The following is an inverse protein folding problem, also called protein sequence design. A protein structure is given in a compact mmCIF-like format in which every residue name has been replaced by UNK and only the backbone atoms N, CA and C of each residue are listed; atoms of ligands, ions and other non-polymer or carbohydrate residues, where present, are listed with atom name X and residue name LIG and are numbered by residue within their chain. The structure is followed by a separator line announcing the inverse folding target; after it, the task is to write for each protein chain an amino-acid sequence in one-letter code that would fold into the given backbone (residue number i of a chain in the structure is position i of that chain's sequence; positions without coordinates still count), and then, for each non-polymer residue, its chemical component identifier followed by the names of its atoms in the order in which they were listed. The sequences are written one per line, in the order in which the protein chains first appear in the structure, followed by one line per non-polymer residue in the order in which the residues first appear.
data_IF_067321744288
#
_entry.id   IF_067321744288
#
_cell.length_a   1.000
_cell.length_b   1.000
_cell.length_c   1.000
_cell.angle_alpha   90.00
_cell.angle_beta   90.00
_cell.angle_gamma   90.00
#
_symmetry.space_group_name_H-M   'P 1'
#
loop_
_entity.id
_entity.type
_entity.pdbx_description
1 polymer ?
#
# COMPACT_ATOMS: atom_id res chain seq x y z
N UNK A 1 29.94 22.57 87.14
CA UNK A 1 29.27 21.28 86.52
C UNK A 1 27.94 21.53 85.81
N UNK A 2 28.22 22.05 84.21
CA UNK A 2 26.92 22.61 83.56
C UNK A 2 26.06 21.03 83.10
N UNK A 3 24.84 21.53 83.61
CA UNK A 3 23.53 20.58 82.88
C UNK A 3 22.80 20.87 82.02
N UNK A 4 22.99 20.59 80.67
CA UNK A 4 22.89 19.96 79.23
C UNK A 4 21.07 20.10 79.56
N UNK A 5 20.33 20.79 79.19
CA UNK A 5 18.85 20.16 78.72
C UNK A 5 18.59 19.98 77.18
N UNK A 6 18.48 18.40 77.31
CA UNK A 6 18.05 18.10 75.59
C UNK A 6 16.90 18.35 75.44
N UNK A 7 16.51 19.05 74.29
CA UNK A 7 15.27 19.17 73.58
C UNK A 7 15.14 17.99 72.91
N UNK A 8 13.96 17.37 73.25
CA UNK A 8 13.42 16.46 72.26
C UNK A 8 12.68 16.94 71.08
N UNK A 9 12.93 16.51 69.61
CA UNK A 9 12.32 17.42 68.63
C UNK A 9 11.06 15.57 68.45
N UNK A 10 9.47 16.74 68.40
CA UNK A 10 8.56 15.23 68.15
C UNK A 10 8.91 15.66 66.16
N UNK A 11 9.06 14.72 65.83
CA UNK A 11 8.85 14.59 64.64
C UNK A 11 7.58 13.73 64.19
N UNK A 12 6.32 14.56 63.66
CA UNK A 12 5.14 14.33 63.27
C UNK A 12 5.00 13.75 61.99
N UNK A 13 5.01 12.38 61.96
CA UNK A 13 4.73 12.19 60.45
C UNK A 13 3.39 11.83 60.25
N UNK A 14 3.42 12.86 59.24
CA UNK A 14 2.28 13.03 58.73
C UNK A 14 1.76 11.63 57.46
N UNK A 15 0.41 10.80 58.12
CA UNK A 15 0.49 9.83 56.92
C UNK A 15 -0.34 10.42 56.07
N UNK A 16 -0.25 11.11 54.72
CA UNK A 16 -1.18 11.21 53.56
C UNK A 16 -1.96 10.18 52.72
N UNK A 17 -3.33 10.70 53.53
CA UNK A 17 -4.33 9.35 53.08
C UNK A 17 -4.41 9.69 52.01
N UNK A 18 -3.72 8.94 50.40
CA UNK A 18 -4.23 9.37 49.25
C UNK A 18 -5.86 8.88 49.42
N UNK A 19 -6.47 9.37 49.49
CA UNK A 19 -7.73 9.42 48.78
C UNK A 19 -8.38 8.39 47.60
N UNK A 20 -8.96 7.09 47.99
CA UNK A 20 -8.93 6.21 46.49
C UNK A 20 -9.60 7.10 46.05
N UNK A 21 -8.76 7.81 44.57
CA UNK A 21 -9.28 8.27 43.25
C UNK A 21 -10.27 7.77 42.71
N UNK A 22 -11.41 8.31 42.57
CA UNK A 22 -12.98 8.01 42.37
C UNK A 22 -11.99 7.29 40.53
N UNK A 23 -12.30 6.35 40.35
CA UNK A 23 -11.82 5.59 39.42
C UNK A 23 -12.71 5.98 38.14
N UNK A 24 -12.23 6.90 37.31
CA UNK A 24 -12.68 7.32 35.81
C UNK A 24 -13.77 5.70 35.44
N UNK A 25 -15.40 6.33 35.40
CA UNK A 25 -15.58 4.56 34.16
C UNK A 25 -15.40 4.52 33.09
N UNK A 26 -15.16 3.14 32.77
CA UNK A 26 -14.61 2.77 31.59
C UNK A 26 -14.72 3.02 30.65
N UNK A 27 -14.57 3.49 29.58
CA UNK A 27 -14.84 3.57 28.14
C UNK A 27 -16.23 2.83 27.42
N UNK A 28 -17.64 3.77 27.13
CA UNK A 28 -18.67 2.89 26.81
C UNK A 28 -17.97 2.36 25.02
N UNK A 29 -18.37 1.24 25.08
CA UNK A 29 -18.08 0.10 23.99
C UNK A 29 -18.75 0.72 22.57
N UNK A 30 -17.91 0.86 21.27
CA UNK A 30 -18.70 1.14 20.31
C UNK A 30 -19.49 -0.17 19.72
N UNK A 31 -20.96 1.05 19.47
CA UNK A 31 -21.59 -0.21 17.92
C UNK A 31 -21.49 0.82 16.95
N UNK A 32 -21.31 -0.57 15.62
CA UNK A 32 -21.39 0.13 14.23
C UNK A 32 -22.62 0.12 14.25
N UNK A 33 -23.59 0.93 13.95
CA UNK A 33 -24.89 1.17 12.96
C UNK A 33 -25.11 0.88 11.93
N UNK A 34 -24.21 1.73 11.02
CA UNK A 34 -24.00 1.35 9.91
C UNK A 34 -22.72 1.67 9.31
N UNK A 35 -22.96 0.73 8.29
CA UNK A 35 -23.12 -0.69 7.97
C UNK A 35 -23.35 -1.55 8.68
N UNK A 36 -24.50 -1.96 8.79
CA UNK A 36 -25.13 -2.92 9.46
C UNK A 36 -24.34 -4.55 9.09
N UNK A 37 -24.09 -5.16 9.57
CA UNK A 37 -22.97 -6.47 9.09
C UNK A 37 -23.59 -7.34 8.25
N UNK A 38 -23.04 -7.64 7.43
CA UNK A 38 -23.26 -8.40 6.04
C UNK A 38 -23.74 -7.16 4.77
N UNK A 39 -23.63 -6.16 5.14
CA UNK A 39 -24.71 -5.56 4.25
C UNK A 39 -23.91 -5.13 3.22
N UNK A 40 -24.48 -4.83 2.06
CA UNK A 40 -24.14 -4.39 0.78
C UNK A 40 -24.15 -3.16 0.53
N UNK A 41 -23.21 -2.22 0.07
CA UNK A 41 -22.57 -0.92 0.02
C UNK A 41 -22.35 -0.17 -0.88
N UNK A 42 -22.05 1.37 -1.11
CA UNK A 42 -21.65 2.19 -2.40
C UNK A 42 -20.09 1.60 -1.98
N UNK A 43 -19.15 1.93 -2.71
CA UNK A 43 -18.21 2.46 -2.96
C UNK A 43 -17.60 3.74 -1.44
N UNK A 44 -18.63 4.36 -1.63
CA UNK A 44 -17.91 5.14 -0.38
C UNK A 44 -19.32 5.52 0.67
N UNK A 45 -18.95 4.43 1.60
CA UNK A 45 -20.11 4.03 2.60
C UNK A 45 -20.14 4.85 3.52
N UNK A 46 -20.95 5.19 4.19
CA UNK A 46 -21.35 6.00 5.49
C UNK A 46 -21.28 5.04 6.77
N UNK A 47 -19.62 5.30 7.79
CA UNK A 47 -19.56 4.42 8.51
C UNK A 47 -19.91 5.12 9.72
N UNK A 48 -21.14 5.21 10.46
CA UNK A 48 -21.54 5.51 12.19
C UNK A 48 -21.28 4.44 12.84
N UNK A 49 -21.11 4.73 13.96
CA UNK A 49 -20.88 4.14 15.54
C UNK A 49 -21.16 4.76 16.51
N UNK A 50 -22.14 4.82 17.53
CA UNK A 50 -22.55 4.97 18.65
C UNK A 50 -22.34 4.40 19.44
N UNK A 51 -22.14 4.94 20.90
CA UNK A 51 -21.65 4.41 22.50
C UNK A 51 -22.64 3.57 22.76
N UNK A 52 -22.37 2.31 23.53
CA UNK A 52 -23.11 1.72 24.15
C UNK A 52 -23.35 2.65 24.51
N UNK A 53 -25.15 2.23 25.65
CA UNK A 53 -26.39 2.57 26.50
C UNK A 53 -26.26 2.39 27.66
N UNK A 54 -25.30 0.86 27.75
CA UNK A 54 -25.10 0.81 29.20
C UNK A 54 -24.40 1.58 30.40
N UNK A 55 -25.33 1.81 31.81
CA UNK A 55 -25.28 2.51 32.90
C UNK A 55 -24.06 3.12 33.22
N UNK A 56 -23.03 1.77 33.26
CA UNK A 56 -21.80 1.84 33.78
C UNK A 56 -20.60 2.16 33.07
N UNK A 57 -20.61 3.06 32.13
CA UNK A 57 -19.59 3.20 31.08
C UNK A 57 -20.07 5.11 30.90
N UNK A 58 -18.65 5.26 30.46
CA UNK A 58 -18.61 6.79 30.14
C UNK A 58 -18.51 6.95 28.54
N UNK A 59 -19.41 7.58 28.17
CA UNK A 59 -19.39 7.65 26.56
C UNK A 59 -18.74 8.75 26.25
N UNK A 60 -17.55 9.44 27.10
CA UNK A 60 -17.17 10.46 26.84
C UNK A 60 -15.48 10.52 26.06
N UNK A 61 -15.49 9.91 24.99
CA UNK A 61 -14.13 9.37 24.24
C UNK A 61 -13.74 10.52 23.42
N UNK A 62 -12.26 11.20 23.60
CA UNK A 62 -11.49 12.13 23.09
C UNK A 62 -11.57 11.90 21.71
N UNK A 63 -11.05 10.45 21.79
CA UNK A 63 -10.43 10.60 20.60
C UNK A 63 -11.01 9.18 20.09
N UNK A 64 -11.21 8.65 18.43
CA UNK A 64 -11.60 7.91 17.94
C UNK A 64 -10.79 7.36 16.82
N UNK A 65 -10.60 6.68 16.75
CA UNK A 65 -9.88 6.27 15.24
C UNK A 65 -10.81 4.73 14.45
N UNK A 66 -11.28 5.33 13.08
CA UNK A 66 -11.95 4.24 12.29
C UNK A 66 -10.47 3.99 11.22
N UNK A 67 -11.02 1.81 11.37
CA UNK A 67 -9.96 1.46 10.32
C UNK A 67 -10.98 0.53 9.60
N UNK A 68 -10.85 0.66 8.27
CA UNK A 68 -11.60 -0.11 7.25
C UNK A 68 -10.34 -1.25 6.83
N UNK A 69 -10.65 -2.32 6.76
CA UNK A 69 -9.98 -3.62 6.60
C UNK A 69 -10.02 -4.55 5.64
N UNK A 70 -9.41 -4.92 4.88
CA UNK A 70 -10.09 -6.05 3.20
C UNK A 70 -9.93 -7.52 4.39
N UNK A 71 -10.95 -8.38 4.67
CA UNK A 71 -11.49 -9.39 5.33
C UNK A 71 -10.72 -10.33 5.22
N UNK A 72 -10.48 -10.71 3.53
CA UNK A 72 -9.27 -11.57 3.42
C UNK A 72 -7.88 -11.77 3.53
N UNK A 73 -7.24 -10.54 3.33
CA UNK A 73 -6.00 -10.31 3.49
C UNK A 73 -5.08 -9.69 4.93
N UNK A 74 -6.78 -9.15 5.24
CA UNK A 74 -6.47 -8.28 7.09
C UNK A 74 -5.48 -6.88 6.70
N UNK A 75 -5.76 -6.80 5.33
CA UNK A 75 -4.78 -5.68 5.20
C UNK A 75 -5.52 -4.37 5.62
N UNK A 76 -4.82 -3.32 6.64
CA UNK A 76 -5.75 -1.83 7.16
C UNK A 76 -5.58 -1.09 5.54
N UNK A 77 -6.88 -1.00 4.54
CA UNK A 77 -6.96 -0.13 3.42
C UNK A 77 -7.02 1.32 3.71
N UNK A 78 -7.74 1.53 4.58
CA UNK A 78 -8.55 3.15 4.71
C UNK A 78 -8.06 3.58 6.55
N UNK A 79 -7.71 4.54 6.96
CA UNK A 79 -7.54 4.79 8.55
C UNK A 79 -8.15 6.40 8.57
N UNK A 80 -8.69 6.35 9.77
CA UNK A 80 -9.36 8.19 9.67
C UNK A 80 -9.13 8.49 11.17
N UNK A 81 -9.15 9.29 11.76
CA UNK A 81 -8.80 9.75 13.55
C UNK A 81 -9.57 11.22 13.57
N UNK A 82 -10.38 11.31 14.73
CA UNK A 82 -11.24 11.94 15.16
C UNK A 82 -10.48 12.41 16.83
N UNK A 83 -10.50 13.79 16.45
CA UNK A 83 -10.21 14.12 18.21
C UNK A 83 -11.26 15.23 18.79
N UNK A 84 -12.28 15.13 19.77
CA UNK A 84 -12.82 16.04 20.20
C UNK A 84 -12.97 17.34 20.15
N UNK A 85 -13.84 18.32 19.63
CA UNK A 85 -13.78 19.41 19.59
C UNK A 85 -13.77 20.15 18.04
N UNK A 86 -12.95 18.99 17.14
CA UNK A 86 -12.99 19.12 15.23
C UNK A 86 -13.76 18.45 15.01
N UNK A 87 -15.25 18.71 15.19
CA UNK A 87 -15.86 18.02 14.03
C UNK A 87 -17.44 17.01 14.82
N UNK A 88 -16.97 16.86 15.87
CA UNK A 88 -18.04 16.09 16.75
C UNK A 88 -19.50 17.29 17.23
N UNK A 89 -20.26 16.97 17.00
CA UNK A 89 -21.90 18.32 17.17
C UNK A 89 -21.44 18.02 19.22
N UNK A 90 -20.93 19.33 19.49
CA UNK A 90 -20.89 19.80 21.33
C UNK A 90 -22.01 20.21 21.51
N UNK A 91 -23.35 19.58 21.35
CA UNK A 91 -24.87 19.57 22.08
C UNK A 91 -24.62 19.52 23.39
N UNK A 92 -25.15 20.16 24.46
CA UNK A 92 -24.95 19.56 26.04
C UNK A 92 -26.52 18.93 25.95
N UNK A 93 -26.21 18.13 27.27
CA UNK A 93 -26.99 16.99 27.88
C UNK A 93 -27.04 15.44 27.48
N UNK A 94 -26.49 14.68 28.01
CA UNK A 94 -26.71 13.49 27.55
C UNK A 94 -27.86 12.86 27.09
N UNK A 95 -28.29 11.99 25.92
CA UNK A 95 -29.28 11.43 25.84
C UNK A 95 -28.61 10.00 25.21
N UNK A 96 -29.23 8.75 25.64
CA UNK A 96 -28.95 7.63 24.99
C UNK A 96 -28.56 7.45 23.58
N UNK A 97 -28.05 6.89 23.05
CA UNK A 97 -27.67 6.47 21.81
C UNK A 97 -27.00 7.50 20.96
N UNK A 98 -26.41 8.51 21.35
CA UNK A 98 -24.96 9.39 20.82
C UNK A 98 -24.28 8.75 19.72
N UNK A 99 -24.09 9.68 18.75
CA UNK A 99 -22.90 9.23 17.19
C UNK A 99 -22.02 9.79 18.04
N UNK A 100 -20.89 8.46 17.72
CA UNK A 100 -19.49 8.61 18.09
C UNK A 100 -18.79 8.88 16.45
N UNK A 101 -19.07 8.79 15.68
CA UNK A 101 -18.77 8.76 14.14
C UNK A 101 -19.43 8.29 13.44
N UNK A 102 -18.84 9.70 11.91
CA UNK A 102 -20.47 9.94 11.06
C UNK A 102 -19.28 10.26 10.26
N UNK A 103 -18.72 8.84 9.21
CA UNK A 103 -17.80 9.23 8.30
C UNK A 103 -18.01 8.28 6.82
N UNK A 104 -18.14 9.74 6.11
CA UNK A 104 -17.99 9.20 4.72
C UNK A 104 -16.64 8.60 4.21
N UNK A 105 -16.71 7.42 3.71
CA UNK A 105 -15.17 6.87 3.02
C UNK A 105 -15.10 7.28 1.83
N UNK A 106 -13.98 8.22 1.27
CA UNK A 106 -13.56 8.72 0.05
C UNK A 106 -13.76 7.53 -0.99
N UNK A 107 -13.98 8.33 -2.34
CA UNK A 107 -13.71 7.68 -3.79
C UNK A 107 -12.75 7.05 -3.91
N UNK A 108 -13.02 5.89 -4.15
CA UNK A 108 -11.65 4.88 -4.40
C UNK A 108 -10.24 4.57 -3.28
N UNK A 109 -11.00 4.53 -2.17
CA UNK A 109 -10.51 3.65 -0.63
C UNK A 109 -10.95 2.17 -0.77
N UNK A 110 -11.99 2.33 -1.34
CA UNK A 110 -12.34 0.36 -0.96
C UNK A 110 -13.30 0.34 -2.68
N UNK A 111 -12.53 -1.50 -2.69
CA UNK A 111 -12.68 -1.92 -3.83
C UNK A 111 -14.51 -2.42 -4.44
N UNK A 112 -14.63 -2.73 -5.44
CA UNK A 112 -16.26 -3.12 -5.60
C UNK A 112 -15.78 -4.78 -5.35
N UNK A 113 -17.37 -5.29 -4.78
CA UNK A 113 -17.02 -7.21 -4.97
C UNK A 113 -16.67 -7.07 -3.87
N UNK A 114 -15.58 -6.60 -2.92
CA UNK A 114 -14.91 -7.18 -2.35
C UNK A 114 -15.34 -7.16 -1.23
N UNK A 115 -15.27 -7.73 0.44
CA UNK A 115 -15.46 -7.31 1.68
C UNK A 115 -14.62 -6.93 2.52
N UNK A 116 -14.98 -6.25 3.50
CA UNK A 116 -14.25 -5.06 4.26
C UNK A 116 -14.97 -5.61 5.71
N UNK A 117 -13.75 -5.15 6.78
CA UNK A 117 -14.22 -5.27 8.25
C UNK A 117 -14.04 -3.12 8.87
N UNK A 118 -15.18 -2.78 9.45
CA UNK A 118 -14.81 -1.47 9.98
C UNK A 118 -14.78 -1.48 11.18
N UNK A 119 -13.77 -1.49 12.07
CA UNK A 119 -13.32 -1.60 12.61
C UNK A 119 -13.30 0.60 13.84
N UNK A 120 -13.49 0.03 14.75
CA UNK A 120 -13.71 1.23 15.46
C UNK A 120 -12.64 1.20 17.03
N UNK A 121 -11.81 2.21 17.37
CA UNK A 121 -10.94 2.37 18.48
C UNK A 121 -11.53 3.67 18.78
N UNK A 122 -11.24 3.40 20.46
CA UNK A 122 -10.67 4.62 21.13
C UNK A 122 -9.51 4.80 21.98
N UNK A 123 -8.95 5.80 22.52
CA UNK A 123 -8.22 6.28 23.19
C UNK A 123 -8.98 5.88 24.42
N UNK A 124 -8.38 5.03 25.50
CA UNK A 124 -8.02 4.64 26.67
C UNK A 124 -6.95 5.29 27.59
N UNK A 125 -7.46 6.57 28.20
CA UNK A 125 -6.39 7.59 29.20
C UNK A 125 -6.07 6.91 30.61
N UNK A 126 -4.96 6.15 29.91
CA UNK A 126 -3.85 5.56 31.05
C UNK A 126 -2.84 6.02 31.16
N UNK A 127 -3.05 6.89 32.42
CA UNK A 127 -1.76 7.51 32.63
C UNK A 127 -0.25 7.00 32.53
N UNK A 128 -0.21 5.89 31.98
CA UNK A 128 1.13 4.72 32.10
C UNK A 128 1.14 3.76 31.06
N UNK A 129 0.35 3.44 29.73
CA UNK A 129 0.29 2.82 29.12
C UNK A 129 0.87 3.39 27.79
N UNK A 130 1.99 2.78 26.64
CA UNK A 130 2.37 3.11 25.64
C UNK A 130 2.03 2.92 24.49
N UNK A 131 0.43 1.51 24.52
CA UNK A 131 -0.37 1.87 23.67
C UNK A 131 -1.84 2.61 24.73
N UNK A 132 -2.12 3.58 23.80
CA UNK A 132 -3.18 4.17 24.48
C UNK A 132 -5.02 3.33 24.23
N UNK A 133 -4.65 2.51 22.73
CA UNK A 133 -5.96 2.03 22.63
C UNK A 133 -6.29 0.86 23.34
N UNK A 134 -7.71 1.20 23.46
CA UNK A 134 -8.61 -0.12 24.37
C UNK A 134 -8.56 -1.30 23.70
N UNK A 135 -8.10 -1.85 22.73
CA UNK A 135 -8.49 -2.82 21.75
C UNK A 135 -9.38 -2.26 21.06
N UNK A 136 -10.28 -3.07 20.08
CA UNK A 136 -11.45 -2.97 19.12
C UNK A 136 -12.99 -2.89 19.55
N UNK A 137 -13.37 -1.42 19.58
CA UNK A 137 -14.36 -1.13 20.63
C UNK A 137 -15.85 -1.42 20.07
N UNK A 138 -15.31 -1.27 18.34
CA UNK A 138 -16.87 -1.83 17.56
C UNK A 138 -16.58 -2.83 16.34
N UNK A 139 -16.92 -3.88 15.98
CA UNK A 139 -16.55 -4.35 14.41
C UNK A 139 -17.97 -4.62 13.54
N UNK A 140 -18.07 -4.33 11.92
CA UNK A 140 -19.03 -4.62 11.26
C UNK A 140 -18.17 -4.84 10.17
N UNK A 141 -18.79 -6.00 9.27
CA UNK A 141 -18.19 -6.70 7.94
C UNK A 141 -19.03 -5.96 6.95
N UNK A 142 -18.95 -5.72 5.28
CA UNK A 142 -19.53 -5.24 5.43
C UNK A 142 -19.26 -5.60 3.35
N UNK A 143 -20.31 -5.66 2.36
CA UNK A 143 -19.67 -6.36 1.11
C UNK A 143 -19.77 -4.52 0.12
N UNK A 144 -18.59 -4.24 -1.05
CA UNK A 144 -18.97 -3.33 -1.44
C UNK A 144 -19.70 -3.76 -2.84
N UNK A 145 -21.03 -3.54 -3.02
CA UNK A 145 -22.12 -3.37 -4.29
C UNK A 145 -20.64 -3.30 -5.42
N UNK A 146 -20.30 -4.84 -6.42
CA UNK A 146 -19.93 -4.56 -7.23
C UNK A 146 -20.77 -3.50 -8.29
N UNK A 147 -20.12 -2.76 -8.71
CA UNK A 147 -20.91 -1.28 -10.06
C UNK A 147 -21.95 -2.01 -10.35
N UNK A 148 -23.06 -2.27 -10.37
CA UNK A 148 -24.01 -2.76 -11.46
C UNK A 148 -24.60 -1.72 -12.00
N UNK A 149 -23.45 -0.97 -12.24
CA UNK A 149 -23.65 0.30 -13.31
C UNK A 149 -23.88 0.18 -14.55
N UNK A 150 -24.77 -0.15 -15.66
CA UNK A 150 -24.56 -0.28 -16.85
C UNK A 150 -23.51 1.25 -17.57
N UNK A 151 -22.19 0.60 -18.34
CA UNK A 151 -21.69 1.50 -19.20
C UNK A 151 -20.40 1.91 -18.81
N UNK A 152 -19.68 1.25 -17.95
CA UNK A 152 -18.35 1.71 -17.68
C UNK A 152 -17.70 0.22 -16.83
N UNK A 153 -16.92 -0.49 -18.00
CA UNK A 153 -16.51 -1.82 -17.56
C UNK A 153 -15.60 -2.01 -15.93
N UNK A 154 -16.44 -2.67 -14.72
CA UNK A 154 -15.75 -3.08 -13.91
C UNK A 154 -14.57 -4.09 -14.39
N UNK A 155 -13.46 -3.43 -13.81
CA UNK A 155 -12.47 -4.52 -14.25
C UNK A 155 -12.46 -5.94 -13.47
N UNK A 156 -12.79 -6.89 -14.55
CA UNK A 156 -12.94 -8.15 -13.83
C UNK A 156 -11.34 -8.58 -12.86
N UNK A 157 -11.50 -9.05 -12.01
CA UNK A 157 -10.33 -9.16 -10.84
C UNK A 157 -9.15 -10.00 -11.53
N UNK A 158 -8.13 -9.65 -11.43
CA UNK A 158 -7.13 -10.67 -12.11
C UNK A 158 -6.88 -11.92 -11.55
N UNK A 159 -7.27 -13.12 -12.59
CA UNK A 159 -7.15 -14.55 -12.74
C UNK A 159 -5.98 -14.88 -12.66
N UNK A 160 -5.96 -16.33 -12.49
CA UNK A 160 -4.31 -16.71 -12.28
C UNK A 160 -4.15 -16.69 -13.51
N UNK A 161 -2.54 -16.37 -13.59
CA UNK A 161 -1.97 -16.07 -14.98
C UNK A 161 -2.18 -14.72 -15.91
N UNK A 162 -3.25 -13.96 -14.73
CA UNK A 162 -3.10 -12.52 -15.42
C UNK A 162 -2.43 -11.92 -14.67
N UNK A 163 -1.53 -10.44 -14.81
CA UNK A 163 -0.45 -9.97 -14.67
C UNK A 163 -0.81 -8.35 -14.71
N UNK A 164 -0.67 -7.98 -13.52
CA UNK A 164 -0.94 -6.20 -13.03
C UNK A 164 0.30 -5.43 -13.33
N UNK A 165 0.05 -4.73 -13.72
CA UNK A 165 0.69 -3.29 -13.81
C UNK A 165 0.39 -2.02 -13.29
N UNK A 166 1.09 -1.53 -12.33
CA UNK A 166 1.38 -0.22 -12.15
C UNK A 166 2.07 0.42 -12.87
N UNK A 167 2.00 1.67 -13.33
CA UNK A 167 3.10 2.85 -13.85
C UNK A 167 2.47 3.96 -13.18
N UNK A 168 3.74 4.18 -12.01
CA UNK A 168 3.78 5.43 -10.82
C UNK A 168 4.17 6.54 -11.37
N UNK A 169 3.83 7.53 -12.07
CA UNK A 169 5.06 8.73 -12.37
C UNK A 169 5.44 9.68 -11.10
N UNK A 170 6.85 9.98 -11.17
CA UNK A 170 7.15 11.35 -10.82
C UNK A 170 7.37 12.84 -10.21
N UNK A 171 6.34 12.97 -11.09
CA UNK A 171 5.97 14.35 -11.35
C UNK A 171 6.56 14.74 -12.42
N UNK A 172 7.53 14.45 -12.95
CA UNK A 172 8.04 14.84 -13.89
C UNK A 172 7.54 14.88 -15.18
N UNK A 173 6.45 13.85 -15.17
CA UNK A 173 5.83 12.91 -16.28
C UNK A 173 6.73 12.07 -17.43
N UNK A 174 6.21 11.26 -17.81
CA UNK A 174 6.70 10.24 -19.00
C UNK A 174 5.68 9.65 -19.97
N UNK A 175 5.65 9.40 -20.85
CA UNK A 175 5.10 8.27 -22.00
C UNK A 175 5.53 7.12 -21.66
N UNK A 176 4.75 6.16 -21.94
CA UNK A 176 5.00 4.72 -22.18
C UNK A 176 4.05 3.97 -22.72
N UNK A 177 5.14 2.67 -23.68
CA UNK A 177 4.52 2.26 -24.30
C UNK A 177 4.52 0.58 -23.46
N UNK A 178 3.65 0.26 -23.55
CA UNK A 178 3.59 -1.65 -23.07
C UNK A 178 2.99 -2.35 -24.27
N UNK A 179 3.93 -3.49 -24.51
CA UNK A 179 3.67 -4.53 -25.14
C UNK A 179 3.35 -6.10 -24.71
N UNK A 180 2.32 -6.19 -24.37
CA UNK A 180 1.86 -7.44 -23.98
C UNK A 180 1.87 -9.02 -24.45
N UNK A 181 1.93 -9.41 -23.97
CA UNK A 181 2.27 -10.89 -24.25
C UNK A 181 0.63 -11.71 -24.46
N UNK A 182 0.03 -10.64 -24.38
CA UNK A 182 -1.63 -11.00 -24.61
C UNK A 182 -2.59 -9.59 -24.38
N UNK A 183 -3.68 -10.05 -24.22
CA UNK A 183 -5.25 -8.57 -23.97
C UNK A 183 -4.68 -7.77 -22.68
N UNK A 184 -4.32 -6.56 -23.31
CA UNK A 184 -4.22 -5.47 -22.45
C UNK A 184 -5.47 -5.34 -21.85
N UNK A 185 -5.79 -4.55 -20.86
CA UNK A 185 -6.92 -3.71 -20.42
C UNK A 185 -6.37 -3.19 -19.13
N UNK A 186 -7.34 -1.41 -19.59
CA UNK A 186 -6.41 -0.49 -18.05
C UNK A 186 -7.72 -0.70 -17.09
N UNK A 187 -7.26 -0.12 -16.11
CA UNK A 187 -7.88 -0.50 -14.60
C UNK A 187 -8.88 0.92 -14.29
N UNK A 188 -9.51 1.67 -13.77
CA UNK A 188 -9.68 2.65 -12.52
C UNK A 188 -10.12 2.21 -11.47
N UNK A 189 -9.43 2.48 -10.46
CA UNK A 189 -10.01 2.01 -9.14
C UNK A 189 -8.66 1.79 -8.49
N UNK A 190 -8.41 0.73 -7.77
CA UNK A 190 -7.27 0.13 -6.83
C UNK A 190 -6.69 -0.93 -8.00
N UNK A 191 -4.97 -1.28 -7.72
CA UNK A 191 -4.58 -2.00 -8.20
C UNK A 191 -3.23 -2.33 -7.87
N UNK A 192 -3.00 -3.70 -7.38
CA UNK A 192 -1.61 -4.15 -6.94
C UNK A 192 -1.69 -2.77 -5.45
N UNK A 193 -2.62 -3.03 -4.45
CA UNK A 193 -2.31 -1.93 -3.31
C UNK A 193 -2.44 -0.41 -3.91
N UNK A 194 -2.54 0.18 -5.02
CA UNK A 194 -1.93 1.30 -5.74
C UNK A 194 -3.71 2.17 -6.37
N UNK A 195 -3.80 3.17 -6.12
CA UNK A 195 -4.54 4.34 -7.20
C UNK A 195 -4.30 4.31 -8.17
N UNK A 196 -5.13 3.89 -8.99
CA UNK A 196 -5.08 4.08 -10.71
C UNK A 196 -5.73 4.64 -11.42
N UNK A 197 -5.95 5.32 -12.19
CA UNK A 197 -6.93 5.89 -13.11
C UNK A 197 -7.09 5.94 -14.73
N UNK A 198 -8.03 5.17 -15.10
CA UNK A 198 -8.08 5.29 -15.97
C UNK A 198 -8.15 6.93 -16.64
N UNK A 199 -7.47 7.22 -17.99
CA UNK A 199 -7.04 8.86 -18.64
C UNK A 199 -7.06 8.34 -20.39
N UNK A 200 -8.05 9.40 -19.99
CA UNK A 200 -8.30 9.47 -21.65
C UNK A 200 -7.30 9.66 -22.79
N UNK A 201 -6.12 10.07 -22.14
CA UNK A 201 -4.74 9.89 -23.21
C UNK A 201 -3.87 8.25 -23.43
N UNK A 202 -4.86 7.81 -22.94
CA UNK A 202 -4.29 6.35 -23.19
C UNK A 202 -4.81 5.09 -23.93
N UNK A 203 -3.90 5.31 -24.76
CA UNK A 203 -4.80 4.17 -25.55
C UNK A 203 -4.30 2.48 -25.60
N UNK A 204 -5.36 1.65 -25.55
CA UNK A 204 -5.03 0.42 -25.39
C UNK A 204 -5.83 -0.50 -26.85
N UNK A 205 -4.85 -1.01 -27.56
CA UNK A 205 -5.16 -1.63 -28.98
C UNK A 205 -4.62 -3.01 -28.72
N UNK A 206 -5.53 -4.50 -28.19
CA UNK A 206 -5.22 -5.67 -27.93
C UNK A 206 -4.20 -5.52 -27.05
N UNK A 207 -3.00 -5.66 -27.78
CA UNK A 207 -2.21 -6.12 -26.97
C UNK A 207 -1.04 -5.21 -26.83
N UNK A 208 -1.07 -4.12 -27.29
CA UNK A 208 -0.61 -2.92 -27.12
C UNK A 208 -1.22 -2.20 -26.37
N UNK A 209 -0.47 -1.11 -25.55
CA UNK A 209 -0.86 -0.23 -24.59
C UNK A 209 0.38 1.34 -24.92
N UNK A 210 -0.36 2.53 -24.79
CA UNK A 210 0.57 3.74 -25.38
C UNK A 210 -0.46 4.93 -24.03
N UNK A 211 0.65 5.56 -23.40
CA UNK A 211 0.00 6.24 -22.68
C UNK A 211 0.86 7.52 -22.11
N UNK A 212 0.52 8.28 -20.82
CA UNK A 212 1.47 9.12 -20.39
C UNK A 212 1.29 9.32 -19.30
N UNK A 213 2.19 8.72 -17.95
CA UNK A 213 1.74 9.18 -16.49
C UNK A 213 2.52 10.43 -15.79
N UNK A 214 1.96 11.26 -15.41
CA UNK A 214 2.43 12.48 -14.46
C UNK A 214 2.42 12.34 -12.93
N UNK A 215 2.14 13.15 -12.40
CA UNK A 215 1.79 12.35 -11.23
C UNK A 215 1.09 11.72 -10.07
N UNK A 216 0.55 10.73 -11.10
CA UNK A 216 -0.24 9.84 -11.10
C UNK A 216 0.24 8.55 -10.75
N UNK A 217 -1.19 7.30 -11.06
CA UNK A 217 -0.49 5.84 -11.77
C UNK A 217 -1.42 5.75 -12.50
N UNK A 218 -1.29 4.84 -13.35
CA UNK A 218 -2.00 4.38 -14.45
C UNK A 218 -2.11 3.01 -14.27
N UNK A 219 -2.97 1.84 -14.54
CA UNK A 219 -3.22 1.05 -13.89
C UNK A 219 -3.54 -0.20 -15.49
N UNK A 220 -3.20 -1.58 -15.66
CA UNK A 220 -3.46 -2.61 -16.60
C UNK A 220 -3.35 -3.62 -15.94
N UNK A 221 -4.24 -4.71 -16.81
CA UNK A 221 -4.46 -6.15 -16.21
C UNK A 221 -3.77 -6.70 -18.11
N UNK A 222 -2.78 -7.63 -17.55
CA UNK A 222 -2.27 -8.31 -19.32
C UNK A 222 -2.71 -9.90 -18.62
N UNK A 223 -3.84 -10.30 -19.63
CA UNK A 223 -3.99 -11.85 -19.63
C UNK A 223 -3.19 -12.43 -20.87
N UNK A 224 -2.17 -13.00 -19.86
CA UNK A 224 -0.90 -13.71 -20.93
C UNK A 224 0.07 -13.85 -20.09
N UNK A 225 1.22 -13.56 -21.51
CA UNK A 225 2.51 -13.87 -21.14
C UNK A 225 2.89 -12.24 -20.46
N UNK A 226 3.98 -12.00 -20.06
CA UNK A 226 4.38 -10.78 -18.83
C UNK A 226 4.94 -9.49 -20.14
N UNK A 227 4.54 -8.44 -19.59
CA UNK A 227 4.64 -7.67 -21.02
C UNK A 227 6.50 -7.21 -20.96
N UNK A 228 6.18 -6.41 -22.09
CA UNK A 228 8.25 -5.71 -22.51
C UNK A 228 7.46 -3.88 -22.35
N UNK A 229 7.76 -3.29 -21.24
CA UNK A 229 7.50 -1.97 -20.89
C UNK A 229 8.52 -0.88 -21.46
N UNK A 230 8.35 0.08 -22.13
CA UNK A 230 9.10 1.20 -22.16
C UNK A 230 8.92 2.80 -21.75
N UNK A 231 9.58 2.68 -21.39
CA UNK A 231 9.16 4.54 -20.84
C UNK A 231 10.24 5.80 -21.78
N UNK A 232 9.67 6.53 -22.48
CA UNK A 232 10.33 7.67 -23.24
C UNK A 232 11.38 8.41 -22.32
N UNK A 233 11.03 8.47 -20.85
CA UNK A 233 11.95 9.11 -19.94
C UNK A 233 11.93 8.08 -18.59
N UNK A 234 12.89 7.13 -18.20
CA UNK A 234 12.98 6.11 -17.27
C UNK A 234 13.04 6.24 -15.73
N UNK A 235 13.62 7.86 -15.95
CA UNK A 235 13.38 8.28 -14.25
C UNK A 235 12.16 8.75 -14.00
N UNK A 236 11.36 9.07 -15.12
CA UNK A 236 10.08 9.80 -15.06
C UNK A 236 8.99 9.21 -14.59
N UNK A 237 9.05 7.72 -14.17
CA UNK A 237 8.00 7.00 -13.61
C UNK A 237 8.53 5.18 -13.09
N UNK A 238 8.09 4.61 -11.80
CA UNK A 238 8.43 3.47 -11.03
C UNK A 238 7.38 2.66 -11.76
N UNK A 239 7.42 1.85 -12.40
CA UNK A 239 7.01 0.51 -13.06
C UNK A 239 6.83 -0.77 -11.55
N UNK A 240 5.53 -1.24 -11.33
CA UNK A 240 5.30 -2.02 -10.59
C UNK A 240 4.82 -3.41 -11.47
N UNK A 241 5.14 -4.69 -11.62
CA UNK A 241 4.11 -5.69 -12.03
C UNK A 241 4.01 -7.11 -10.69
N UNK A 242 2.63 -7.14 -10.50
CA UNK A 242 1.82 -7.82 -9.28
C UNK A 242 2.62 -6.89 -8.27
N UNK A 243 2.56 -6.23 -8.12
CA UNK A 243 2.97 -5.39 -6.82
C UNK A 243 4.17 -5.59 -6.52
N UNK A 244 5.22 -6.21 -6.82
CA UNK A 244 6.59 -5.72 -6.77
C UNK A 244 7.34 -4.78 -8.24
N UNK A 245 8.27 -4.12 -7.85
CA UNK A 245 8.83 -3.02 -8.34
C UNK A 245 9.81 -3.87 -9.43
N UNK A 246 9.71 -3.40 -11.11
CA UNK A 246 9.87 -4.13 -12.14
C UNK A 246 10.63 -3.28 -12.97
N UNK A 247 12.19 -3.90 -12.61
CA UNK A 247 13.17 -3.51 -13.24
C UNK A 247 14.00 -4.31 -14.60
N UNK A 248 13.62 -3.51 -15.94
CA UNK A 248 14.76 -4.29 -17.06
C UNK A 248 16.52 -3.96 -17.05
N UNK A 249 17.00 -5.05 -17.10
CA UNK A 249 18.94 -4.79 -17.41
C UNK A 249 19.06 -5.40 -18.64
N UNK A 250 19.57 -4.75 -19.47
CA UNK A 250 20.01 -5.13 -20.52
C UNK A 250 21.91 -4.87 -20.43
N UNK A 251 22.76 -6.21 -20.74
CA UNK A 251 24.21 -6.20 -20.84
C UNK A 251 24.37 -6.01 -22.41
N UNK A 252 24.85 -5.36 -22.95
CA UNK A 252 24.78 -4.95 -24.28
C UNK A 252 26.56 -5.22 -24.23
N UNK A 253 26.88 -5.94 -25.75
CA UNK A 253 28.26 -5.80 -26.22
C UNK A 253 28.23 -5.07 -27.66
N UNK A 254 26.90 -4.97 -28.35
CA UNK A 254 27.03 -4.66 -29.70
C UNK A 254 27.29 -3.47 -30.01
N UNK A 255 28.01 -2.60 -29.28
CA UNK A 255 27.90 -1.40 -29.95
C UNK A 255 29.83 -0.97 -29.49
N UNK A 256 30.47 -1.93 -28.69
CA UNK A 256 32.02 -2.14 -28.25
C UNK A 256 32.48 -3.41 -28.54
N UNK A 257 33.54 -3.44 -28.74
CA UNK A 257 34.59 -4.70 -28.99
C UNK A 257 34.84 -5.32 -27.88
N UNK A 258 35.04 -6.53 -28.04
CA UNK A 258 34.84 -7.90 -26.82
C UNK A 258 33.87 -8.63 -26.28
N UNK A 259 34.50 -9.07 -25.04
CA UNK A 259 33.95 -9.64 -24.62
C UNK A 259 33.85 -9.24 -22.66
N UNK A 260 32.54 -9.20 -21.93
CA UNK A 260 32.75 -9.01 -20.74
C UNK A 260 31.87 -10.41 -20.09
N UNK A 261 32.29 -10.59 -18.88
CA UNK A 261 31.92 -11.90 -17.92
C UNK A 261 31.15 -10.64 -17.03
N UNK A 262 29.83 -11.40 -16.71
CA UNK A 262 29.23 -10.62 -15.44
C UNK A 262 28.25 -11.19 -14.45
N UNK A 263 28.69 -10.51 -13.55
CA UNK A 263 27.61 -11.05 -12.30
C UNK A 263 26.39 -10.32 -11.98
N UNK A 264 24.89 -10.50 -12.04
CA UNK A 264 23.92 -9.67 -11.38
C UNK A 264 23.93 -10.51 -9.40
N UNK A 265 24.01 -9.75 -8.71
CA UNK A 265 23.77 -10.26 -7.62
C UNK A 265 23.07 -9.29 -6.60
N UNK A 266 22.03 -10.19 -5.97
CA UNK A 266 21.02 -9.48 -4.39
C UNK A 266 19.96 -8.76 -5.48
N UNK A 267 19.03 -7.57 -5.02
CA UNK A 267 17.73 -7.75 -5.07
C UNK A 267 17.01 -8.63 -5.07
N UNK A 268 15.83 -8.52 -5.96
CA UNK A 268 14.81 -9.67 -6.03
C UNK A 268 14.88 -10.46 -7.16
N UNK A 269 13.55 -11.18 -7.53
CA UNK A 269 13.88 -12.41 -8.28
C UNK A 269 14.30 -11.44 -9.81
N UNK A 270 14.95 -12.61 -10.21
CA UNK A 270 15.59 -12.23 -11.75
C UNK A 270 14.98 -13.55 -12.66
N UNK A 271 14.61 -13.13 -13.58
CA UNK A 271 13.99 -13.68 -14.83
C UNK A 271 14.96 -13.10 -16.04
N UNK A 272 15.70 -14.35 -17.07
CA UNK A 272 16.35 -14.45 -18.48
C UNK A 272 15.88 -14.36 -19.47
N UNK A 273 15.33 -12.88 -20.24
CA UNK A 273 14.46 -13.21 -21.17
C UNK A 273 15.61 -13.52 -22.88
N UNK A 274 14.49 -14.30 -23.73
CA UNK A 274 14.86 -14.01 -25.02
C UNK A 274 13.55 -13.25 -25.86
N UNK A 275 14.32 -12.26 -26.74
CA UNK A 275 13.29 -11.52 -27.40
C UNK A 275 14.08 -10.20 -27.79
N UNK A 276 13.13 -9.05 -26.77
CA UNK A 276 13.30 -7.40 -26.52
C UNK A 276 13.02 -7.04 -25.48
N UNK A 277 13.84 -6.09 -25.24
CA UNK A 277 14.02 -5.42 -23.86
C UNK A 277 14.25 -4.13 -24.14
N UNK A 278 13.62 -3.03 -24.19
CA UNK A 278 13.38 -1.25 -24.13
C UNK A 278 14.41 -1.48 -25.51
N UNK A 279 13.97 -2.15 -26.42
CA UNK A 279 13.87 -2.04 -27.74
C UNK A 279 15.53 -2.58 -28.37
N UNK A 280 15.60 -3.33 -27.48
CA UNK A 280 17.25 -4.16 -27.85
C UNK A 280 16.75 -5.64 -27.78
N UNK A 281 17.35 -6.07 -29.15
CA UNK A 281 17.31 -7.63 -29.05
C UNK A 281 18.35 -8.13 -28.26
N UNK A 282 17.34 -9.14 -27.27
CA UNK A 282 18.34 -9.96 -26.14
C UNK A 282 18.08 -11.73 -26.15
N UNK A 283 19.16 -12.31 -25.98
CA UNK A 283 18.68 -13.27 -25.96
C UNK A 283 19.00 -13.97 -24.97
N UNK A 284 18.14 -15.62 -24.23
CA UNK A 284 18.84 -16.11 -23.65
C UNK A 284 19.24 -17.57 -23.66
N UNK A 285 20.34 -17.21 -23.56
CA UNK A 285 21.73 -17.94 -23.92
C UNK A 285 22.07 -19.28 -22.38
N UNK A 286 22.07 -20.33 -23.28
CA UNK A 286 22.22 -21.74 -22.30
C UNK A 286 23.73 -21.49 -21.25
N UNK A 287 24.67 -20.75 -21.51
CA UNK A 287 26.10 -21.02 -20.84
C UNK A 287 25.42 -19.38 -19.63
N UNK A 288 24.52 -19.24 -19.43
CA UNK A 288 24.27 -18.16 -18.47
C UNK A 288 23.49 -18.98 -17.45
N UNK A 289 23.83 -18.44 -16.06
CA UNK A 289 23.51 -19.78 -14.55
C UNK A 289 22.47 -18.68 -14.46
N UNK A 290 21.13 -18.64 -14.40
CA UNK A 290 19.97 -17.67 -13.27
C UNK A 290 19.96 -18.73 -12.19
N UNK A 291 20.21 -18.30 -11.04
CA UNK A 291 19.47 -18.85 -9.73
C UNK A 291 18.76 -18.02 -8.67
N UNK A 292 17.72 -18.01 -8.61
CA UNK A 292 17.06 -17.07 -7.43
C UNK A 292 17.29 -15.78 -8.30
N UNK A 293 17.85 -14.70 -7.17
CA UNK A 293 18.41 -14.06 -7.26
C UNK A 293 19.96 -13.18 -7.80
N UNK A 294 20.33 -14.21 -8.63
CA UNK A 294 21.73 -14.02 -9.06
C UNK A 294 21.68 -14.75 -10.76
N UNK A 295 22.47 -14.46 -11.26
CA UNK A 295 23.04 -14.55 -12.66
C UNK A 295 24.04 -14.56 -12.54
N UNK A 296 25.07 -15.51 -13.34
CA UNK A 296 26.65 -15.45 -13.49
C UNK A 296 26.12 -15.33 -15.21
N UNK A 297 26.80 -14.58 -15.96
CA UNK A 297 27.02 -14.85 -17.66
C UNK A 297 27.85 -14.35 -18.53
N UNK A 298 27.84 -14.75 -19.35
CA UNK A 298 29.11 -13.50 -20.57
C UNK A 298 28.70 -12.71 -21.68
N UNK A 299 28.48 -12.00 -21.97
CA UNK A 299 28.58 -11.00 -23.07
C UNK A 299 29.48 -11.24 -24.41
N UNK A 300 29.73 -11.68 -25.36
CA UNK A 300 30.37 -11.38 -26.51
C UNK A 300 30.16 -10.27 -27.55
N UNK A 301 28.92 -11.26 -28.56
CA UNK A 301 28.26 -10.54 -29.85
C UNK A 301 27.02 -10.72 -29.62
N UNK A 302 26.27 -9.49 -29.41
CA UNK A 302 24.98 -9.42 -28.67
C UNK A 302 24.55 -8.58 -27.35
N UNK A 303 23.19 -9.02 -27.02
CA UNK A 303 22.70 -7.96 -25.74
C UNK A 303 22.39 -9.73 -24.68
N UNK A 304 22.82 -9.45 -23.50
CA UNK A 304 21.62 -10.47 -22.30
C UNK A 304 20.64 -9.34 -21.40
N UNK A 305 19.60 -9.97 -21.80
CA UNK A 305 18.13 -9.14 -21.17
C UNK A 305 17.76 -9.90 -19.69
N UNK A 306 17.84 -9.20 -18.83
CA UNK A 306 16.82 -9.41 -17.30
C UNK A 306 15.86 -9.20 -16.97
N UNK A 307 14.80 -9.25 -16.61
CA UNK A 307 13.96 -9.16 -15.60
C UNK A 307 13.73 -8.98 -13.80
N UNK A 308 13.99 -7.56 -13.33
CA UNK A 308 13.96 -7.69 -12.19
C UNK A 308 12.82 -7.59 -11.23
N UNK A 309 12.17 -8.39 -10.47
CA UNK A 309 10.92 -8.17 -9.60
C UNK A 309 11.13 -8.14 -8.10
N UNK A 310 11.30 -6.88 -7.44
CA UNK A 310 11.82 -6.51 -6.37
C UNK A 310 13.05 -5.09 -6.67
N UNK A 311 13.93 -5.32 -5.72
CA UNK A 311 15.11 -4.63 -5.76
C UNK A 311 15.71 -4.58 -7.02
N UNK A 312 16.81 -3.35 -6.94
CA UNK A 312 18.09 -3.12 -8.36
C UNK A 312 19.25 -4.45 -7.44
N UNK A 313 19.90 -5.02 -8.19
CA UNK A 313 20.46 -5.80 -8.43
C UNK A 313 22.38 -5.06 -8.25
N UNK A 314 22.89 -5.55 -7.45
CA UNK A 314 24.16 -5.50 -7.68
C UNK A 314 24.98 -5.93 -8.85
N UNK A 315 25.33 -5.25 -10.23
CA UNK A 315 26.22 -5.39 -11.42
C UNK A 315 26.94 -5.54 -11.34
N UNK A 316 27.83 -6.57 -11.65
CA UNK A 316 29.70 -6.66 -11.67
C UNK A 316 29.71 -7.03 -13.19
N UNK A 317 30.71 -6.19 -14.00
CA UNK A 317 31.60 -6.91 -15.01
C UNK A 317 32.87 -7.06 -14.68
N UNK A 318 33.37 -7.70 -15.72
CA UNK A 318 34.95 -8.26 -15.55
C UNK A 318 35.66 -7.32 -16.23
N UNK A 319 35.11 -7.08 -17.67
CA UNK A 319 35.73 -5.46 -18.19
C UNK A 319 34.49 -5.01 -19.15
N UNK A 320 34.66 -3.81 -18.01
CA UNK A 320 33.23 -2.58 -18.17
C UNK A 320 33.38 -1.76 -19.56
N UNK A 321 34.83 -1.74 -20.20
CA UNK A 321 34.58 -1.65 -21.44
C UNK A 321 33.87 -1.95 -22.64
N UNK A 322 34.35 -3.26 -22.08
CA UNK A 322 33.03 -4.62 -23.04
C UNK A 322 32.09 -4.46 -23.37
N UNK A 323 31.33 -4.11 -22.45
CA UNK A 323 29.32 -4.13 -22.07
C UNK A 323 29.24 -2.52 -21.84
N UNK A 324 27.89 -2.52 -22.12
CA UNK A 324 27.35 -1.12 -22.00
C UNK A 324 26.22 -1.84 -20.78
N UNK A 325 25.64 -1.72 -19.73
CA UNK A 325 24.75 -1.97 -19.07
C UNK A 325 23.29 -0.72 -19.33
N UNK A 326 22.52 -1.14 -19.50
CA UNK A 326 21.19 -0.29 -19.66
C UNK A 326 20.39 -0.69 -18.32
N UNK A 327 19.51 -0.15 -17.57
CA UNK A 327 18.64 -0.51 -16.75
C UNK A 327 17.51 0.72 -17.32
N UNK A 328 16.19 0.14 -17.43
CA UNK A 328 14.80 0.47 -17.57
C UNK A 328 15.27 1.66 -18.75
N UNK A 329 16.39 1.62 -19.80
CA UNK A 329 16.46 2.23 -20.61
C UNK A 329 17.71 3.59 -20.58
N UNK A 330 17.80 3.47 -19.67
CA UNK A 330 18.73 4.44 -19.19
C UNK A 330 20.46 4.11 -18.86
N UNK A 331 21.43 4.02 -19.79
CA UNK A 331 23.09 3.43 -19.72
C UNK A 331 23.61 3.74 -18.24
N UNK A 332 24.35 2.93 -17.27
CA UNK A 332 24.59 3.43 -16.09
C UNK A 332 26.74 3.32 -16.10
#
# INVERSE_FOLDING_TARGET
MIRSTLSALALSASALAIAPGALAAPACPAEIVSPSSGATVSATPTIQATADNRSDCDPNVKDVRLEIVEADSGNTVYEHSYTRGEGLLTGRTWSTGMLLLDHQIPSGELSAGETYRAEVYYDKPTPFAFDNYAGVAGTTTFTVRGGGSGDGQTGVPPQPGDHTIVISGSGGGTGYTIFGGGRLEQVDGRLAGRRVSEQGNDEVDDDIARGAVGGGSDGFIVRGDLPSIVLDDPGGAVIEVDGETFIQIVIDSQTVSGGSDYTLSGGGRLEQIDGHLMGIAVSAHGNDQVRDNRADGSVGEGSDGYRVYGAMPQISLADPANAVVWVNGEPR
#
